data_IF_038243252464
#
_entry.id   IF_038243252464
#
_cell.length_a   1.000
_cell.length_b   1.000
_cell.length_c   1.000
_cell.angle_alpha   90.00
_cell.angle_beta   90.00
_cell.angle_gamma   90.00
#
_symmetry.space_group_name_H-M   'P 1'
#
loop_
_entity.id
_entity.type
_entity.pdbx_description
1 polymer ?
#
# COMPACT_ATOMS: atom_id res chain seq x y z
N UNK A 1 -17.61 2.96 -17.82
CA UNK A 1 -16.10 3.35 -18.09
C UNK A 1 -15.62 3.05 -19.44
N UNK A 2 -15.10 4.08 -20.26
CA UNK A 2 -14.75 3.60 -21.77
C UNK A 2 -13.85 2.70 -22.30
N UNK A 3 -14.13 1.39 -22.91
CA UNK A 3 -13.12 0.60 -23.33
C UNK A 3 -11.92 1.14 -23.86
N UNK A 4 -10.82 0.91 -23.41
CA UNK A 4 -9.81 1.48 -24.13
C UNK A 4 -9.43 0.45 -25.20
N UNK A 5 -8.66 1.20 -26.82
CA UNK A 5 -8.48 0.38 -27.53
C UNK A 5 -7.38 -0.62 -27.20
N UNK A 6 -7.44 -1.58 -28.02
CA UNK A 6 -6.59 -3.42 -27.99
C UNK A 6 -4.93 -1.97 -28.63
N UNK A 7 -4.95 -1.40 -28.90
CA UNK A 7 -3.57 -0.71 -29.43
C UNK A 7 -3.85 0.71 -29.22
N UNK A 8 -2.64 0.96 -27.84
CA UNK A 8 -2.34 2.90 -27.56
C UNK A 8 -1.49 3.03 -27.79
N UNK A 9 -0.97 3.92 -29.23
CA UNK A 9 0.00 3.97 -29.57
C UNK A 9 1.09 3.14 -29.35
N UNK A 10 2.37 3.01 -29.20
CA UNK A 10 3.21 1.76 -29.20
C UNK A 10 3.08 1.24 -28.51
N UNK A 11 2.33 0.67 -27.64
CA UNK A 11 1.43 -0.34 -26.44
C UNK A 11 0.07 -1.34 -27.04
N UNK A 12 0.63 -2.16 -27.11
CA UNK A 12 -0.63 -3.08 -27.12
C UNK A 12 -0.99 -3.60 -25.98
N UNK A 13 -2.13 -3.62 -25.70
CA UNK A 13 -2.28 -3.74 -24.45
C UNK A 13 -2.86 -5.34 -24.59
N UNK A 14 -2.40 -5.86 -23.38
CA UNK A 14 -2.54 -7.67 -23.58
C UNK A 14 -3.72 -7.74 -22.24
N UNK A 15 -3.79 -7.61 -20.92
CA UNK A 15 -4.99 -7.85 -20.15
C UNK A 15 -4.91 -6.73 -18.90
N UNK A 16 -6.35 -6.19 -18.98
CA UNK A 16 -6.57 -5.38 -17.67
C UNK A 16 -5.96 -6.11 -16.06
N UNK A 17 -5.00 -5.38 -15.35
CA UNK A 17 -4.74 -5.41 -14.63
C UNK A 17 -5.26 -4.93 -12.46
N UNK A 18 -5.94 -3.67 -13.49
CA UNK A 18 -6.75 -2.89 -12.56
C UNK A 18 -7.72 -1.67 -12.81
N UNK A 19 -8.40 -1.08 -12.30
CA UNK A 19 -9.16 -0.13 -12.48
C UNK A 19 -9.84 0.62 -11.10
N UNK A 20 -9.19 1.96 -11.32
CA UNK A 20 -9.58 3.14 -11.33
C UNK A 20 -10.53 4.00 -10.99
N UNK A 21 -10.72 4.98 -10.41
CA UNK A 21 -11.77 5.67 -11.00
C UNK A 21 -11.40 6.83 -11.89
N UNK A 22 -10.30 7.07 -12.39
CA UNK A 22 -9.38 8.27 -12.94
C UNK A 22 -8.38 7.23 -14.07
N UNK A 23 -8.16 6.23 -13.37
CA UNK A 23 -6.66 5.48 -14.20
C UNK A 23 -7.49 3.89 -14.47
N UNK A 24 -6.82 3.40 -15.69
CA UNK A 24 -6.75 1.61 -16.01
C UNK A 24 -4.76 1.51 -15.93
N UNK A 25 -5.00 0.37 -15.38
CA UNK A 25 -4.03 -0.40 -14.93
C UNK A 25 -3.67 -1.30 -15.79
N UNK A 26 -3.11 -1.44 -17.13
CA UNK A 26 -2.67 -3.11 -18.05
C UNK A 26 -1.23 -3.35 -18.11
N UNK A 27 -1.52 -4.97 -18.48
CA UNK A 27 -0.52 -5.46 -18.97
C UNK A 27 -0.31 -5.19 -20.51
N UNK A 28 0.66 -4.37 -20.95
CA UNK A 28 0.99 -4.23 -22.30
C UNK A 28 2.59 -4.91 -23.06
N UNK A 29 2.28 -4.88 -24.14
CA UNK A 29 3.94 -5.04 -24.74
C UNK A 29 4.05 -3.65 -25.91
N UNK A 30 5.14 -3.12 -25.46
CA UNK A 30 5.87 -1.87 -25.96
C UNK A 30 6.69 -2.46 -27.59
N UNK A 31 6.34 -1.72 -28.31
CA UNK A 31 6.81 -1.59 -29.49
C UNK A 31 7.75 -0.55 -29.75
N UNK A 32 8.95 -0.66 -30.70
CA UNK A 32 9.57 -1.89 -31.28
C UNK A 32 10.27 -2.97 -30.46
N UNK A 33 10.55 -2.61 -29.03
CA UNK A 33 11.28 -3.44 -27.81
C UNK A 33 10.48 -4.64 -27.42
N UNK A 34 9.24 -4.98 -27.62
CA UNK A 34 8.72 -6.33 -27.21
C UNK A 34 8.55 -6.58 -26.17
N UNK A 35 9.23 -5.42 -25.20
CA UNK A 35 9.14 -5.81 -23.69
C UNK A 35 7.61 -5.95 -23.10
N UNK A 36 7.31 -6.44 -21.90
CA UNK A 36 6.37 -6.63 -21.26
C UNK A 36 6.40 -5.45 -20.19
N UNK A 37 5.20 -4.40 -20.24
CA UNK A 37 4.88 -3.88 -19.42
C UNK A 37 3.96 -3.56 -18.33
N UNK A 38 4.02 -3.05 -17.51
CA UNK A 38 2.64 -2.47 -16.96
C UNK A 38 2.19 -0.80 -17.12
N UNK A 39 1.31 -0.54 -17.46
CA UNK A 39 0.74 0.96 -17.85
C UNK A 39 -0.43 0.88 -16.87
N UNK A 40 -0.21 2.73 -16.29
CA UNK A 40 -1.49 3.40 -15.65
C UNK A 40 -1.82 4.50 -16.77
N UNK A 41 -3.03 3.89 -17.30
CA UNK A 41 -3.21 4.95 -18.40
C UNK A 41 -4.74 5.73 -17.69
N UNK A 42 -4.40 7.20 -18.11
CA UNK A 42 -5.59 7.77 -17.40
C UNK A 42 -6.78 7.73 -18.32
N UNK A 43 -7.80 7.62 -18.04
CA UNK A 43 -9.37 7.50 -18.96
C UNK A 43 -9.21 8.51 -19.26
N UNK A 44 -10.17 8.39 -20.72
CA UNK A 44 -10.48 9.06 -21.47
C UNK A 44 -11.19 10.50 -20.96
N UNK A 45 -11.83 10.57 -20.11
CA UNK A 45 -13.19 10.79 -19.13
C UNK A 45 -12.16 12.25 -18.56
N UNK A 46 -10.69 11.40 -18.22
CA UNK A 46 -10.38 12.31 -17.03
C UNK A 46 -9.42 12.69 -17.95
N UNK A 47 -8.83 12.64 -19.20
CA UNK A 47 -7.47 13.17 -19.92
C UNK A 47 -7.27 14.67 -20.11
N UNK A 48 -8.36 15.27 -19.78
CA UNK A 48 -8.40 16.82 -19.99
C UNK A 48 -8.45 17.00 -18.50
N UNK A 49 -8.32 16.70 -17.27
CA UNK A 49 -8.07 17.30 -15.52
C UNK A 49 -6.51 17.37 -15.95
N UNK A 50 -5.98 18.40 -15.93
CA UNK A 50 -4.13 18.47 -15.53
C UNK A 50 -4.16 18.06 -13.89
N UNK A 51 -4.98 17.50 -13.48
CA UNK A 51 -4.85 16.81 -12.00
C UNK A 51 -4.04 15.95 -12.28
N UNK A 52 -5.15 14.87 -12.83
CA UNK A 52 -4.55 13.42 -12.94
C UNK A 52 -3.50 13.61 -13.71
N UNK A 53 -2.32 14.27 -15.04
CA UNK A 53 -1.17 14.24 -14.90
C UNK A 53 -0.24 14.79 -14.37
N UNK A 54 -0.48 15.66 -13.27
CA UNK A 54 0.28 15.77 -12.13
C UNK A 54 0.44 15.09 -11.22
N UNK A 55 -0.74 14.05 -10.80
CA UNK A 55 -0.73 12.58 -10.37
C UNK A 55 0.40 11.30 -10.58
N UNK A 56 0.04 11.60 -11.96
CA UNK A 56 1.27 10.61 -12.58
C UNK A 56 2.94 11.20 -12.33
N UNK A 57 2.83 12.46 -12.28
CA UNK A 57 4.22 12.94 -12.54
C UNK A 57 4.92 12.98 -11.27
N UNK A 58 3.64 13.28 -10.38
CA UNK A 58 4.20 13.16 -8.92
C UNK A 58 4.75 11.22 -8.29
N UNK A 59 3.93 10.51 -8.87
CA UNK A 59 3.96 9.43 -8.66
C UNK A 59 5.01 8.55 -9.51
N UNK A 60 5.46 8.77 -10.36
CA UNK A 60 7.22 8.57 -11.29
C UNK A 60 8.07 9.26 -10.57
N UNK A 61 8.28 10.83 -10.07
CA UNK A 61 8.64 11.17 -9.21
C UNK A 61 9.89 10.81 -7.80
N UNK A 62 8.40 10.58 -7.16
CA UNK A 62 8.09 9.60 -6.12
C UNK A 62 9.12 8.27 -6.11
N UNK A 63 8.39 7.15 -6.94
CA UNK A 63 9.22 6.03 -7.51
C UNK A 63 10.82 6.29 -7.82
N UNK A 64 11.12 7.10 -8.52
CA UNK A 64 12.43 7.27 -8.86
C UNK A 64 13.45 7.63 -8.05
N UNK A 65 12.96 8.50 -6.90
CA UNK A 65 13.80 8.82 -5.86
C UNK A 65 13.67 7.79 -4.75
N UNK A 66 12.97 6.76 -4.82
CA UNK A 66 12.85 5.54 -3.79
C UNK A 66 12.77 4.17 -4.42
N UNK A 67 14.12 4.15 -5.82
CA UNK A 67 13.74 2.80 -6.08
C UNK A 67 14.71 1.68 -5.16
N UNK A 68 13.79 0.41 -4.97
CA UNK A 68 14.22 -0.77 -4.11
C UNK A 68 13.25 -2.01 -4.91
N UNK A 69 14.29 -3.20 -4.73
CA UNK A 69 13.46 -4.32 -4.96
C UNK A 69 11.66 -4.75 -4.38
N UNK A 70 11.89 -3.83 -3.23
CA UNK A 70 10.48 -4.17 -2.82
C UNK A 70 9.03 -3.17 -3.31
N UNK A 71 9.91 -2.00 -4.46
CA UNK A 71 8.88 -0.71 -4.25
C UNK A 71 9.12 -1.12 -6.10
N UNK A 72 7.89 -1.25 -6.96
CA UNK A 72 7.56 -1.09 -8.20
C UNK A 72 8.13 0.03 -9.01
N UNK A 73 9.56 -0.49 -9.50
CA UNK A 73 10.12 0.51 -10.15
C UNK A 73 9.24 1.14 -11.67
N UNK A 74 9.33 2.39 -11.63
CA UNK A 74 8.54 3.45 -12.14
C UNK A 74 9.49 3.65 -13.66
N UNK A 75 9.27 3.70 -14.66
CA UNK A 75 10.05 3.81 -15.81
C UNK A 75 9.92 5.54 -16.27
N UNK A 76 9.33 5.57 -16.68
CA UNK A 76 9.02 7.25 -17.66
C UNK A 76 7.23 7.11 -17.71
N UNK A 77 7.06 8.69 -17.80
CA UNK A 77 5.56 9.08 -18.67
C UNK A 77 5.46 8.94 -19.98
N UNK A 78 4.74 8.86 -20.42
CA UNK A 78 4.44 8.84 -22.07
C UNK A 78 2.88 9.58 -22.43
N UNK A 79 2.72 9.75 -23.56
CA UNK A 79 1.60 10.18 -23.85
C UNK A 79 0.82 9.93 -25.57
N UNK A 80 -0.04 8.77 -25.39
CA UNK A 80 -0.63 8.36 -26.71
C UNK A 80 -1.80 8.43 -26.45
N UNK A 81 -2.58 8.69 -27.99
CA UNK A 81 -3.48 8.60 -28.25
C UNK A 81 -4.19 10.09 -27.90
N UNK A 82 -3.37 11.10 -26.98
CA UNK A 82 -4.15 11.98 -26.16
C UNK A 82 -4.38 11.82 -24.46
N UNK A 83 -3.67 10.47 -24.30
CA UNK A 83 -3.62 9.76 -23.27
C UNK A 83 -2.60 9.32 -22.04
N UNK A 84 -2.30 10.83 -21.41
CA UNK A 84 -1.67 10.45 -20.18
C UNK A 84 -0.44 9.01 -19.53
N UNK A 85 0.11 8.42 -19.45
CA UNK A 85 0.10 7.29 -18.97
C UNK A 85 1.81 6.93 -18.10
N UNK A 86 1.86 6.23 -17.39
CA UNK A 86 3.04 5.83 -16.72
C UNK A 86 3.10 4.51 -16.72
N UNK A 87 4.46 4.03 -17.62
CA UNK A 87 5.17 2.91 -17.98
C UNK A 87 5.61 2.67 -16.52
N UNK A 88 5.73 1.52 -16.26
CA UNK A 88 6.31 0.64 -14.81
C UNK A 88 6.55 -0.78 -15.29
N UNK A 89 7.62 -1.41 -14.19
CA UNK A 89 7.76 -2.75 -14.62
C UNK A 89 6.51 -3.70 -14.35
N UNK A 90 6.25 -4.75 -15.25
CA UNK A 90 5.41 -5.71 -14.85
C UNK A 90 5.57 -6.58 -13.66
N UNK A 91 4.81 -6.90 -12.80
CA UNK A 91 4.81 -7.89 -11.88
C UNK A 91 3.95 -8.38 -11.86
N UNK A 92 3.48 -9.42 -12.52
CA UNK A 92 2.43 -10.44 -12.96
C UNK A 92 1.66 -11.00 -12.29
N UNK A 93 1.73 -10.81 -10.73
CA UNK A 93 1.05 -11.67 -9.13
C UNK A 93 0.42 -10.49 -8.96
N UNK A 94 -0.72 -11.58 -8.11
CA UNK A 94 -2.27 -11.28 -7.41
C UNK A 94 -1.64 -9.63 -6.49
N UNK A 95 -2.36 -9.29 -6.01
CA UNK A 95 -2.43 -8.19 -4.95
C UNK A 95 -2.84 -9.23 -3.66
N UNK A 96 -2.05 -8.48 -2.75
CA UNK A 96 -2.13 -8.78 -1.10
C UNK A 96 -3.90 -9.20 -0.68
N UNK A 97 -4.55 -7.94 -0.95
CA UNK A 97 -6.23 -8.22 -0.78
C UNK A 97 -7.08 -9.60 -1.49
N UNK A 98 -6.66 -10.27 -2.94
CA UNK A 98 -7.30 -11.07 -3.81
C UNK A 98 -6.47 -11.95 -2.81
N UNK A 99 -5.65 -12.95 -2.32
CA UNK A 99 -5.13 -13.56 -1.58
C UNK A 99 -5.85 -14.18 0.11
N UNK A 100 -5.59 -12.41 0.46
CA UNK A 100 -6.32 -12.78 1.94
C UNK A 100 -7.99 -13.21 1.27
N UNK A 101 -8.49 -12.85 0.40
CA UNK A 101 -9.92 -13.50 -0.14
C UNK A 101 -10.24 -14.67 -0.31
N UNK A 102 -8.98 -15.00 -1.02
CA UNK A 102 -9.12 -16.60 -2.18
C UNK A 102 -8.62 -17.52 -0.46
N UNK A 103 -8.40 -16.96 0.69
CA UNK A 103 -7.64 -17.78 1.79
C UNK A 103 -6.87 -17.32 2.77
N UNK A 104 -6.63 -16.68 3.91
CA UNK A 104 -6.14 -16.46 4.37
C UNK A 104 -4.50 -18.08 5.03
N UNK A 105 -5.29 -19.21 5.52
CA UNK A 105 -4.62 -20.30 5.57
C UNK A 105 -3.88 -20.49 4.82
N UNK A 106 -3.74 -20.60 3.27
CA UNK A 106 -2.75 -21.21 2.41
C UNK A 106 -1.17 -19.53 2.66
N UNK A 107 -1.68 -18.92 2.90
CA UNK A 107 -0.88 -17.54 3.59
C UNK A 107 0.22 -17.91 4.37
N UNK A 108 -0.16 -18.56 5.47
CA UNK A 108 0.62 -18.77 6.57
C UNK A 108 1.54 -18.94 6.70
N UNK A 109 2.17 -19.71 5.62
CA UNK A 109 3.67 -19.97 5.48
C UNK A 109 4.79 -18.50 5.12
N UNK A 110 3.68 -17.86 4.04
CA UNK A 110 4.36 -16.37 3.67
C UNK A 110 4.42 -14.89 4.83
N UNK A 111 3.25 -15.33 5.42
CA UNK A 111 3.39 -14.29 6.29
C UNK A 111 4.17 -13.80 6.97
N UNK A 112 5.02 -14.15 8.03
CA UNK A 112 6.65 -13.23 8.26
C UNK A 112 7.20 -12.70 6.66
N UNK A 113 7.09 -13.24 5.86
CA UNK A 113 8.10 -12.67 4.82
C UNK A 113 7.62 -11.89 4.18
N UNK A 114 5.92 -11.75 3.72
CA UNK A 114 5.27 -10.83 3.34
C UNK A 114 5.25 -9.49 4.04
N UNK A 115 5.40 -9.60 5.49
CA UNK A 115 5.53 -8.34 6.45
C UNK A 115 7.16 -7.67 6.66
N UNK A 116 7.60 -8.88 6.32
CA UNK A 116 9.08 -8.38 6.29
C UNK A 116 9.48 -7.31 4.94
N UNK A 117 9.32 -7.54 3.68
CA UNK A 117 9.07 -7.29 2.46
C UNK A 117 8.56 -6.04 2.51
N UNK A 118 7.30 -5.94 2.96
CA UNK A 118 6.25 -4.92 3.00
C UNK A 118 7.11 -3.69 3.86
N UNK A 119 7.61 -4.27 5.26
CA UNK A 119 8.41 -3.38 5.79
C UNK A 119 9.28 -2.69 5.95
N UNK A 120 10.27 -3.20 4.82
CA UNK A 120 11.41 -3.08 4.11
C UNK A 120 10.77 -1.67 3.19
N UNK A 121 10.34 -2.25 2.72
CA UNK A 121 9.59 -1.45 1.17
C UNK A 121 9.25 0.41 1.64
N UNK A 122 8.33 -0.30 2.98
CA UNK A 122 7.96 1.15 3.79
C UNK A 122 9.36 2.27 4.75
N UNK A 123 10.12 1.34 5.10
CA UNK A 123 11.60 1.92 5.58
C UNK A 123 12.29 2.14 4.67
N UNK A 124 12.34 1.87 3.47
CA UNK A 124 13.00 2.38 2.47
C UNK A 124 12.02 3.81 1.96
N UNK A 125 10.98 3.91 1.63
CA UNK A 125 10.46 5.25 1.68
C UNK A 125 10.94 6.46 2.12
N UNK A 126 10.34 5.74 3.86
CA UNK A 126 10.82 7.00 5.50
C UNK A 126 12.26 7.48 5.34
N UNK A 127 13.21 6.64 4.76
CA UNK A 127 14.60 6.89 4.62
C UNK A 127 15.01 7.77 3.43
N UNK A 128 14.18 7.60 2.31
CA UNK A 128 14.11 8.86 1.55
C UNK A 128 13.63 9.84 1.60
N UNK A 129 12.52 9.98 2.70
CA UNK A 129 12.00 11.20 3.17
C UNK A 129 10.28 11.52 2.58
N UNK A 130 10.14 9.78 2.39
CA UNK A 130 8.50 10.48 2.03
C UNK A 130 8.05 9.28 2.76
N UNK A 131 6.50 9.44 2.73
CA UNK A 131 5.21 9.02 3.64
C UNK A 131 4.32 8.57 2.20
N UNK A 132 4.17 7.07 2.90
CA UNK A 132 3.03 6.61 1.73
C UNK A 132 1.33 7.25 1.41
N UNK A 133 0.91 7.10 3.12
CA UNK A 133 -0.16 7.38 2.90
C UNK A 133 -1.45 6.59 2.78
N UNK A 134 -1.18 5.20 1.79
CA UNK A 134 -1.90 4.87 1.62
C UNK A 134 -1.75 2.98 1.57
N UNK A 135 -1.17 2.77 3.21
CA UNK A 135 -0.82 1.18 3.17
C UNK A 135 -2.30 0.55 2.96
N UNK A 136 -2.21 -0.51 2.17
CA UNK A 136 -3.37 -1.49 2.24
C UNK A 136 -2.94 -2.74 1.20
N UNK A 137 -3.61 -4.06 1.81
CA UNK A 137 -3.61 -4.88 0.68
C UNK A 137 -3.84 -4.85 -0.70
N UNK A 138 -4.38 -3.49 -1.02
CA UNK A 138 -4.37 -3.80 -2.45
C UNK A 138 -3.42 -3.17 -3.04
N UNK A 139 -2.63 -2.21 -2.42
CA UNK A 139 -1.22 -1.79 -3.19
C UNK A 139 -0.31 -2.25 -2.71
N UNK A 140 -0.24 -4.36 -2.67
CA UNK A 140 0.71 -4.60 -2.06
C UNK A 140 0.44 -6.12 -3.23
N UNK A 141 1.36 -6.08 -4.19
CA UNK A 141 1.56 -7.23 -5.21
C UNK A 141 2.79 -8.01 -4.57
N UNK A 142 2.20 -10.06 -4.70
CA UNK A 142 2.35 -11.01 -4.02
C UNK A 142 2.56 -11.89 -4.94
N UNK A 143 4.45 -12.36 -4.73
CA UNK A 143 4.73 -13.63 -5.97
C UNK A 143 4.41 -14.62 -5.06
N UNK A 144 4.20 -16.10 -5.86
CA UNK A 144 4.12 -17.20 -4.72
C UNK A 144 5.20 -17.64 -3.57
N UNK A 145 6.54 -17.05 -3.75
CA UNK A 145 7.45 -17.36 -2.76
C UNK A 145 7.45 -16.23 -1.97
N UNK A 146 6.34 -15.56 -1.75
CA UNK A 146 6.50 -14.33 -0.58
C UNK A 146 7.01 -13.07 -1.08
N UNK A 147 8.24 -12.65 -2.07
CA UNK A 147 7.92 -11.68 -2.63
C UNK A 147 7.07 -10.51 -2.97
N UNK A 148 7.11 -9.03 -2.47
CA UNK A 148 6.54 -8.16 -2.35
C UNK A 148 7.13 -6.53 -3.43
N UNK A 149 6.08 -6.22 -4.26
CA UNK A 149 6.19 -5.30 -4.60
C UNK A 149 5.06 -4.21 -4.21
N UNK A 150 5.29 -2.94 -3.43
CA UNK A 150 4.40 -1.80 -2.66
C UNK A 150 4.24 -1.11 -4.21
N UNK A 151 2.69 -0.97 -4.32
CA UNK A 151 2.24 -0.03 -5.65
C UNK A 151 2.01 1.40 -4.99
N UNK A 152 1.62 1.61 -5.94
CA UNK A 152 0.61 3.43 -6.30
C UNK A 152 1.08 4.30 -4.93
N UNK A 153 1.88 4.91 -5.55
CA UNK A 153 2.99 6.31 -4.86
C UNK A 153 2.12 7.92 -5.18
N UNK A 154 0.96 7.37 -5.53
CA UNK A 154 0.16 8.61 -6.23
C UNK A 154 -0.04 9.91 -5.26
N UNK A 155 -0.35 9.81 -3.76
CA UNK A 155 -0.82 10.38 -2.54
C UNK A 155 0.55 10.72 -1.62
N UNK A 156 1.58 9.96 -2.03
CA UNK A 156 2.57 9.99 -1.25
C UNK A 156 3.39 11.23 -0.65
N UNK A 157 3.96 11.50 0.32
CA UNK A 157 3.65 13.12 0.46
C UNK A 157 5.12 13.16 1.29
N UNK A 158 6.30 14.42 1.20
CA UNK A 158 7.50 14.81 2.25
C UNK A 158 6.84 14.38 3.75
N UNK A 159 8.18 13.50 4.11
CA UNK A 159 8.14 13.70 5.86
C UNK A 159 7.99 15.06 6.16
N UNK A 160 7.12 15.73 7.11
CA UNK A 160 7.22 17.07 7.67
C UNK A 160 8.85 17.55 8.26
N UNK A 161 9.52 18.40 7.62
CA UNK A 161 10.69 19.02 8.52
C UNK A 161 10.60 19.41 10.46
N UNK A 162 11.36 19.52 10.94
CA UNK A 162 11.03 20.34 12.57
C UNK A 162 10.07 21.34 12.65
N UNK A 163 10.46 22.02 11.31
CA UNK A 163 8.82 23.22 11.62
C UNK A 163 7.82 22.90 11.01
N UNK A 164 7.87 21.93 9.97
CA UNK A 164 6.18 21.59 9.88
C UNK A 164 5.68 20.19 10.71
N UNK A 165 6.09 19.60 11.63
CA UNK A 165 6.01 19.56 12.92
C UNK A 165 5.34 19.88 14.00
N UNK A 166 5.63 21.13 14.14
CA UNK A 166 5.48 22.08 15.34
C UNK A 166 4.40 23.15 14.28
N UNK A 167 3.86 23.87 13.61
CA UNK A 167 3.35 24.41 12.80
C UNK A 167 2.73 24.20 11.85
N UNK A 168 2.70 22.53 11.50
CA UNK A 168 1.81 21.75 10.46
C UNK A 168 0.76 21.97 10.44
N UNK A 169 -0.23 23.07 9.12
CA UNK A 169 -1.64 22.52 9.06
C UNK A 169 -2.51 21.83 8.79
N UNK A 170 -3.78 21.86 8.78
CA UNK A 170 -4.78 21.04 7.80
C UNK A 170 -4.24 20.75 6.51
N UNK A 171 -3.79 19.09 6.48
CA UNK A 171 -3.71 18.77 5.01
C UNK A 171 -4.41 17.93 4.62
N UNK A 172 -4.97 17.96 3.26
CA UNK A 172 -6.32 17.16 2.81
C UNK A 172 -6.69 15.75 3.44
N UNK A 173 -7.79 15.30 3.61
CA UNK A 173 -7.98 14.01 4.25
C UNK A 173 -7.54 12.96 3.11
N UNK A 174 -6.66 11.76 2.75
CA UNK A 174 -7.13 11.39 1.83
C UNK A 174 -6.33 9.76 2.17
N UNK A 175 -6.45 8.56 1.69
CA UNK A 175 -6.39 7.06 1.85
C UNK A 175 -7.34 6.68 1.81
N UNK A 176 -7.35 4.89 1.99
CA UNK A 176 -8.53 3.93 1.93
C UNK A 176 -9.01 3.89 3.77
N UNK A 177 -9.91 4.44 3.75
CA UNK A 177 -11.09 4.27 5.22
C UNK A 177 -10.99 3.53 6.26
N UNK A 178 -10.29 2.28 5.59
CA UNK A 178 -10.03 0.85 6.49
C UNK A 178 -8.77 0.84 7.10
N UNK A 179 -7.80 1.33 6.70
CA UNK A 179 -6.53 1.40 7.25
C UNK A 179 -5.93 2.89 7.35
N UNK A 180 -6.48 4.31 7.39
CA UNK A 180 -6.31 5.79 7.60
C UNK A 180 -6.09 5.71 8.96
N UNK A 181 -5.13 5.96 9.42
CA UNK A 181 -4.46 6.54 10.39
C UNK A 181 -5.41 7.57 11.61
N UNK A 182 -5.14 7.61 12.46
CA UNK A 182 -6.48 8.74 13.13
C UNK A 182 -5.86 10.08 12.99
N UNK A 183 -4.70 10.40 13.02
CA UNK A 183 -4.26 11.97 12.53
C UNK A 183 -4.59 12.11 10.68
N UNK A 184 -4.80 10.92 10.13
CA UNK A 184 -4.96 11.73 8.83
C UNK A 184 -6.36 11.78 8.96
N UNK A 185 -7.10 10.97 9.29
CA UNK A 185 -8.46 11.25 9.69
C UNK A 185 -8.79 12.63 10.06
N UNK A 186 -7.93 13.37 10.67
CA UNK A 186 -8.16 14.55 11.76
C UNK A 186 -7.63 15.63 10.72
N UNK A 187 -7.25 15.33 9.41
CA UNK A 187 -6.43 16.13 8.76
C UNK A 187 -5.36 16.97 9.67
N UNK A 188 -4.44 16.23 10.43
CA UNK A 188 -3.38 16.51 11.42
C UNK A 188 -2.02 16.30 10.45
N UNK A 189 -1.14 16.83 10.95
CA UNK A 189 0.48 16.65 10.67
C UNK A 189 1.04 14.89 10.34
N UNK A 190 1.36 14.46 9.58
CA UNK A 190 1.29 13.13 8.73
C UNK A 190 2.95 12.69 9.15
N UNK A 191 3.20 11.86 9.46
CA UNK A 191 4.59 11.15 9.89
C UNK A 191 4.73 9.80 9.20
N UNK A 192 6.13 9.20 9.17
CA UNK A 192 6.25 7.73 8.83
C UNK A 192 5.14 6.78 9.77
N UNK A 193 4.83 7.49 11.16
CA UNK A 193 4.02 6.49 12.00
C UNK A 193 2.59 6.34 11.42
N UNK A 194 2.08 7.33 10.01
CA UNK A 194 0.57 6.70 9.70
C UNK A 194 0.83 5.28 9.29
N UNK A 195 1.93 5.28 8.23
CA UNK A 195 2.31 3.87 7.29
C UNK A 195 2.30 3.34 8.49
N UNK A 196 2.90 2.63 9.56
CA UNK A 196 3.01 1.95 10.72
C UNK A 196 1.81 1.37 11.04
N UNK A 197 0.77 2.47 11.70
CA UNK A 197 -0.52 2.32 11.70
C UNK A 197 -1.40 1.46 10.55
N UNK A 198 -1.03 1.79 9.09
CA UNK A 198 -1.38 0.86 7.94
C UNK A 198 -1.65 -0.59 7.91
N UNK A 199 0.31 -0.42 8.15
CA UNK A 199 0.73 -2.06 8.07
C UNK A 199 0.12 -2.45 9.06
N UNK A 200 0.25 -1.97 10.51
CA UNK A 200 -0.74 -2.98 11.65
C UNK A 200 -1.95 -3.25 11.30
N UNK A 201 -3.14 -2.27 10.49
CA UNK A 201 -4.03 -2.73 10.12
C UNK A 201 -4.26 -3.70 8.90
N UNK A 202 -3.22 -3.76 7.87
CA UNK A 202 -2.57 -4.73 7.09
C UNK A 202 -2.29 -6.27 7.52
N UNK A 203 -1.63 -6.08 8.43
CA UNK A 203 -1.18 -7.30 9.47
C UNK A 203 -2.02 -7.64 10.50
N UNK A 204 -2.67 -6.68 10.54
CA UNK A 204 -4.14 -7.43 11.74
C UNK A 204 -4.85 -8.53 10.41
N UNK A 205 -5.21 -7.72 9.39
CA UNK A 205 -6.02 -8.37 8.38
C UNK A 205 -5.49 -10.00 7.57
N UNK A 206 -4.39 -9.79 7.67
CA UNK A 206 -3.66 -11.25 7.37
C UNK A 206 -3.56 -12.38 8.17
N UNK A 207 -3.68 -11.82 9.19
CA UNK A 207 -4.07 -13.20 10.36
C UNK A 207 -5.31 -13.14 10.47
N UNK A 208 -6.33 -12.49 10.30
CA UNK A 208 -7.62 -12.49 10.39
C UNK A 208 -8.78 -12.61 9.50
N UNK A 209 -7.94 -12.43 8.72
CA UNK A 209 -9.04 -12.73 7.15
C UNK A 209 -9.92 -11.63 7.21
N UNK A 210 -10.08 -10.36 8.18
CA UNK A 210 -10.48 -9.02 8.46
C UNK A 210 -10.23 -8.36 8.46
N UNK A 211 -10.12 -6.79 8.04
CA UNK A 211 -9.75 -5.48 8.79
C UNK A 211 -10.20 -5.60 10.23
N UNK A 212 -8.96 -4.74 11.13
CA UNK A 212 -9.07 -4.50 12.50
C UNK A 212 -10.73 -3.78 12.60
N UNK A 213 -10.84 -2.55 11.72
CA UNK A 213 -12.27 -2.58 12.38
C UNK A 213 -13.38 -2.36 10.69
N UNK A 214 -14.97 -2.26 10.89
CA UNK A 214 -15.84 -2.43 9.96
C UNK A 214 -17.45 -1.77 10.44
N UNK A 215 -17.81 -1.00 9.58
CA UNK A 215 -18.85 -0.25 9.68
C UNK A 215 -19.97 -0.47 8.30
N UNK A 216 -20.99 -0.11 8.89
CA UNK A 216 -22.11 -0.29 7.12
C UNK A 216 -21.55 1.09 7.04
N UNK A 217 -21.27 2.97 7.16
CA UNK A 217 -20.54 3.97 6.55
C UNK A 217 -19.33 4.19 6.85
N UNK A 218 -18.68 4.91 6.13
CA UNK A 218 -17.76 5.43 5.88
C UNK A 218 -17.18 6.17 7.54
N UNK A 219 -18.15 7.17 7.65
CA UNK A 219 -17.88 7.68 8.71
C UNK A 219 -17.82 7.41 10.26
N UNK A 220 -18.66 6.29 10.13
CA UNK A 220 -18.47 5.47 11.47
C UNK A 220 -17.33 4.63 11.36
N UNK A 221 -16.80 4.40 10.53
CA UNK A 221 -15.76 3.22 10.23
C UNK A 221 -14.86 4.32 10.64
N UNK A 222 -14.70 5.22 10.22
CA UNK A 222 -13.69 6.13 10.23
C UNK A 222 -13.35 7.00 11.79
N UNK A 223 -14.89 6.95 12.48
CA UNK A 223 -14.58 7.02 14.17
C UNK A 223 -13.74 5.98 14.76
N UNK A 224 -14.24 4.48 14.20
CA UNK A 224 -13.29 3.19 14.95
C UNK A 224 -12.19 3.27 15.02
N UNK A 225 -11.44 4.05 13.77
CA UNK A 225 -10.06 4.19 13.85
C UNK A 225 -9.84 5.55 14.61
N UNK A 226 -10.31 6.34 15.20
CA UNK A 226 -10.12 7.47 15.79
C UNK A 226 -10.30 6.85 17.26
N UNK A 227 -11.00 6.28 17.81
CA UNK A 227 -11.38 5.97 18.93
C UNK A 227 -11.81 4.47 19.53
N UNK A 228 -12.15 3.57 18.86
CA UNK A 228 -12.49 2.06 19.05
C UNK A 228 -10.96 1.43 19.38
N UNK A 229 -11.07 0.62 20.22
CA UNK A 229 -10.00 -0.62 20.45
C UNK A 229 -9.65 -1.56 19.74
N UNK A 230 -8.90 -1.73 19.32
CA UNK A 230 -8.94 -2.71 18.07
C UNK A 230 -9.26 -4.39 18.87
N UNK A 231 -9.39 -5.32 18.36
CA UNK A 231 -9.74 -6.84 18.76
C UNK A 231 -8.13 -7.50 19.00
N UNK A 232 -8.41 -8.55 19.85
CA UNK A 232 -6.91 -8.92 20.01
C UNK A 232 -7.17 -10.35 19.08
N UNK A 233 -5.82 -9.79 18.40
CA UNK A 233 -6.02 -10.80 17.44
C UNK A 233 -5.34 -12.43 17.56
N UNK A 234 -4.81 -12.63 19.03
CA UNK A 234 -4.83 -13.82 19.56
C UNK A 234 -6.44 -14.75 20.25
N UNK A 235 -7.33 -13.28 20.11
CA UNK A 235 -8.81 -14.54 20.26
C UNK A 235 -9.13 -14.68 19.06
N UNK A 236 -9.05 -14.39 17.61
CA UNK A 236 -9.21 -14.19 16.39
C UNK A 236 -8.41 -15.69 15.62
N UNK A 237 -7.86 -15.25 16.04
CA UNK A 237 -6.12 -16.51 15.40
C UNK A 237 -5.82 -16.62 16.32
N UNK A 238 -5.68 -18.16 17.09
CA UNK A 238 -5.55 -19.23 18.20
C UNK A 238 -4.08 -19.63 17.54
N UNK A 239 -3.30 -19.73 16.94
CA UNK A 239 -2.16 -19.71 16.53
C UNK A 239 -1.37 -18.51 16.27
N UNK A 240 -2.15 -17.37 16.40
CA UNK A 240 -1.32 -16.21 16.27
C UNK A 240 -0.46 -15.88 17.95
N UNK A 241 0.96 -15.63 17.86
CA UNK A 241 1.49 -15.49 19.25
C UNK A 241 1.58 -14.56 20.07
N UNK A 242 1.36 -14.19 21.24
CA UNK A 242 1.30 -12.81 22.35
C UNK A 242 2.10 -12.30 21.73
N UNK A 243 3.17 -12.21 21.48
CA UNK A 243 4.42 -11.47 20.69
C UNK A 243 3.86 -10.26 19.83
N UNK A 244 3.03 -11.12 18.69
CA UNK A 244 2.59 -11.14 17.36
C UNK A 244 1.46 -9.69 17.89
N UNK A 245 0.66 -10.13 19.09
CA UNK A 245 -0.69 -9.68 19.26
C UNK A 245 -0.31 -8.43 19.80
N UNK A 246 0.91 -8.33 20.30
CA UNK A 246 1.40 -7.19 21.30
C UNK A 246 1.67 -6.11 20.52
N UNK A 247 2.54 -6.55 18.96
CA UNK A 247 3.33 -5.93 18.39
C UNK A 247 2.20 -4.79 17.34
N UNK A 248 0.93 -5.66 17.17
CA UNK A 248 -0.21 -5.45 16.33
C UNK A 248 -0.75 -3.96 16.99
N UNK A 249 -1.00 -4.74 18.60
CA UNK A 249 -1.88 -3.31 19.16
C UNK A 249 -1.22 -2.20 19.48
N UNK A 250 0.41 -2.20 19.45
CA UNK A 250 1.45 -1.00 19.70
C UNK A 250 1.50 0.14 18.14
N UNK A 251 1.33 -0.73 17.23
CA UNK A 251 0.97 -0.28 15.73
C UNK A 251 0.04 0.54 15.80
N UNK A 252 -1.28 -0.37 16.08
CA UNK A 252 -2.87 0.16 16.36
C UNK A 252 -2.85 1.13 17.53
N UNK A 253 -1.64 1.36 17.81
CA UNK A 253 -2.39 2.66 18.81
C UNK A 253 -2.60 4.06 18.17
N UNK A 254 -3.37 4.56 18.92
CA UNK A 254 -4.59 6.14 18.30
C UNK A 254 -3.73 7.08 18.37
N UNK A 255 -2.34 7.44 19.19
CA UNK A 255 -1.52 8.60 19.46
C UNK A 255 -0.18 8.12 18.64
N UNK A 256 0.04 8.45 18.04
CA UNK A 256 1.51 8.25 17.17
C UNK A 256 2.33 8.05 17.73
N UNK A 257 2.83 9.25 19.07
CA UNK A 257 3.82 8.98 19.80
C UNK A 257 3.82 7.31 21.00
N UNK A 258 2.68 6.91 20.80
CA UNK A 258 2.02 5.58 21.58
C UNK A 258 3.23 3.71 20.34
N UNK A 259 2.91 4.60 19.15
CA UNK A 259 3.72 3.65 18.12
C UNK A 259 4.85 3.06 18.35
N UNK A 260 5.59 2.33 17.89
CA UNK A 260 6.70 2.17 17.44
C UNK A 260 7.29 3.71 16.96
N UNK A 261 8.45 4.29 16.74
CA UNK A 261 9.36 5.47 17.06
C UNK A 261 9.21 5.42 15.16
N UNK A 262 10.07 4.46 14.47
CA UNK A 262 10.38 4.02 13.35
C UNK A 262 9.84 2.79 12.60
N UNK A 263 10.01 2.66 11.38
CA UNK A 263 9.88 1.10 10.81
C UNK A 263 10.42 0.18 11.01
N UNK A 264 11.87 0.74 10.90
CA UNK A 264 13.31 0.04 11.67
C UNK A 264 12.94 -0.74 13.46
N UNK A 265 12.19 0.12 14.28
CA UNK A 265 11.86 -0.30 15.55
C UNK A 265 11.07 -1.45 14.92
N UNK A 266 9.76 -1.42 14.03
CA UNK A 266 9.13 -2.32 13.62
C UNK A 266 10.06 -3.56 13.30
N UNK A 267 10.47 -3.34 12.05
CA UNK A 267 11.63 -4.54 11.34
C UNK A 267 12.45 -5.51 12.36
N UNK A 268 13.06 -4.44 13.47
CA UNK A 268 13.48 -5.00 14.57
C UNK A 268 12.63 -5.90 15.35
N UNK A 269 11.60 -5.96 15.89
CA UNK A 269 10.73 -6.30 16.67
C UNK A 269 10.20 -7.62 15.76
N UNK A 270 9.73 -7.34 14.51
CA UNK A 270 9.66 -8.85 13.47
C UNK A 270 10.43 -9.77 13.51
N UNK A 271 11.72 -9.41 12.94
CA UNK A 271 12.79 -10.39 13.24
C UNK A 271 13.33 -11.06 14.49
N UNK A 272 13.15 -10.62 15.95
CA UNK A 272 12.84 -10.62 17.08
C UNK A 272 11.52 -11.99 17.48
N UNK A 273 10.75 -11.94 16.81
CA UNK A 273 9.38 -12.76 17.03
C UNK A 273 9.01 -13.64 16.69
N UNK A 274 8.41 -14.92 17.04
CA UNK A 274 7.55 -15.50 16.38
C UNK A 274 6.32 -15.56 15.82
N UNK A 275 5.92 -15.50 14.70
CA UNK A 275 4.47 -14.71 14.43
C UNK A 275 3.43 -16.55 14.77
N UNK A 276 3.70 -17.62 14.65
CA UNK A 276 2.63 -18.29 15.14
C UNK A 276 3.59 -19.23 16.07
N UNK A 277 2.68 -19.48 17.18
CA UNK A 277 2.75 -21.08 18.27
C UNK A 277 3.31 -22.04 17.78
N UNK A 278 2.71 -22.73 16.37
CA UNK A 278 2.72 -23.94 15.76
C UNK A 278 3.01 -23.35 14.06
N UNK A 279 4.11 -24.09 13.72
CA UNK A 279 4.93 -23.91 12.15
C UNK A 279 3.08 -24.37 11.39
N UNK A 280 2.83 -23.46 10.76
CA UNK A 280 2.26 -23.60 9.17
C UNK A 280 2.66 -24.55 8.33
N UNK A 281 2.53 -25.64 7.99
CA UNK A 281 3.18 -26.44 6.64
C UNK A 281 2.84 -26.10 5.83
N UNK A 282 3.77 -26.15 4.85
CA UNK A 282 3.82 -25.97 3.22
C UNK A 282 2.76 -26.54 2.76
N UNK A 283 1.43 -26.14 2.27
CA UNK A 283 0.46 -26.90 1.46
C UNK A 283 0.87 -27.28 -0.14
#
# INVERSE_FOLDING_TARGET
>A
MTKLPEKLGNFQLVKQLGVGRHCQIWEAIEHPSRCRVAIKVVVPESAQDAGQRKLLEHELRVGKSAEHPTIIRMDRLSEEGGLPLLVMELFPHPNLKRLIVDGVDALGPLVPRIITELSLAIDHLHTRGWVHRDIKPDNVLVASDGQVKLIDLAIAARLPGLLGRLFGGKGPVQGSPSYMAPEQIRGQTVDGRADIYSLGCVVFELLAGKPPFAAVNANDLLNKHISATPPSIDKLNRNATTSVSQLIRKMLAKKPADRPASMKEVLKTIRSIRFFERAIADT
#
